data_IF_073320632700
#
_entry.id   IF_073320632700
#
_cell.length_a   1.000
_cell.length_b   1.000
_cell.length_c   1.000
_cell.angle_alpha   90.00
_cell.angle_beta   90.00
_cell.angle_gamma   90.00
#
_symmetry.space_group_name_H-M   'P 1'
#
loop_
_entity.id
_entity.type
_entity.pdbx_description
1 polymer ?
#
# COMPACT_ATOMS: atom_id res chain seq x y z
N UNK A 1 -3.17 13.15 -34.09
CA UNK A 1 -2.57 12.13 -33.39
C UNK A 1 -1.47 11.82 -32.97
N UNK A 2 -0.59 12.67 -33.05
CA UNK A 2 0.68 12.41 -31.34
C UNK A 2 0.08 12.90 -30.52
N UNK A 3 -1.12 14.18 -30.29
CA UNK A 3 -0.89 14.41 -28.89
C UNK A 3 -2.47 13.70 -28.54
N UNK A 4 -3.11 12.84 -28.82
CA UNK A 4 -4.18 11.88 -28.79
C UNK A 4 -3.73 11.18 -28.46
N UNK A 5 -2.20 10.43 -28.72
CA UNK A 5 -1.42 9.52 -28.14
C UNK A 5 -1.13 9.87 -26.69
N UNK A 6 -0.24 11.17 -26.34
CA UNK A 6 -0.14 11.67 -25.05
C UNK A 6 -1.14 11.58 -24.47
N UNK A 7 -1.96 12.27 -24.80
CA UNK A 7 -3.48 11.84 -23.68
C UNK A 7 -3.66 10.87 -23.10
N UNK A 8 -3.64 9.93 -24.36
CA UNK A 8 -3.76 8.60 -23.55
C UNK A 8 -2.65 8.08 -22.58
N UNK A 9 -1.25 8.54 -22.85
CA UNK A 9 -0.78 7.54 -21.92
C UNK A 9 0.03 8.43 -21.02
N UNK A 10 -0.65 9.86 -20.77
CA UNK A 10 -0.77 10.29 -19.06
C UNK A 10 -2.12 9.80 -18.39
N UNK A 11 -3.35 9.42 -19.05
CA UNK A 11 -4.44 8.36 -18.04
C UNK A 11 -4.16 7.39 -17.59
N UNK A 12 -2.93 6.60 -18.35
CA UNK A 12 -2.31 5.42 -18.00
C UNK A 12 -1.78 5.63 -16.53
N UNK A 13 -1.10 6.71 -16.29
CA UNK A 13 -0.22 6.74 -15.08
C UNK A 13 -1.42 7.23 -13.14
N UNK A 14 -2.72 7.57 -13.77
CA UNK A 14 -3.93 7.73 -13.16
C UNK A 14 -4.47 6.37 -12.52
N UNK A 15 -3.97 5.14 -13.33
CA UNK A 15 -4.53 3.91 -12.64
C UNK A 15 -3.89 3.33 -11.60
N UNK A 16 -3.06 4.22 -11.12
CA UNK A 16 -2.24 3.51 -9.80
C UNK A 16 -3.00 4.16 -8.62
N UNK A 17 -4.34 2.95 -8.11
CA UNK A 17 -4.64 2.76 -6.95
C UNK A 17 -4.02 2.64 -5.84
N UNK A 18 -4.31 3.65 -4.56
CA UNK A 18 -3.50 3.73 -3.41
C UNK A 18 -3.48 2.30 -2.66
N UNK A 19 -4.52 1.04 -2.95
CA UNK A 19 -5.09 0.17 -2.69
C UNK A 19 -3.82 -0.70 -3.18
N UNK A 20 -3.74 -0.71 -4.37
CA UNK A 20 -3.62 -1.60 -4.92
C UNK A 20 -1.88 -1.59 -5.09
N UNK A 21 -1.10 -0.13 -4.46
CA UNK A 21 -0.19 -0.21 -4.31
C UNK A 21 0.40 -0.70 -2.80
N UNK A 22 -0.56 -0.68 -1.94
CA UNK A 22 -0.43 -0.71 -0.82
C UNK A 22 -0.46 -2.47 -0.92
N UNK A 23 -1.44 -2.97 -1.17
CA UNK A 23 -1.77 -4.44 -1.16
C UNK A 23 -0.22 -5.36 -1.50
N UNK A 24 0.56 -4.57 -2.65
CA UNK A 24 1.45 -5.46 -3.42
C UNK A 24 2.56 -5.00 -2.33
N UNK A 25 2.93 -4.24 -1.30
CA UNK A 25 3.54 -3.72 -0.38
C UNK A 25 3.83 -4.74 0.24
N UNK A 26 2.41 -4.69 0.95
CA UNK A 26 2.17 -5.51 2.41
C UNK A 26 1.90 -7.04 1.88
N UNK A 27 1.91 -7.55 0.81
CA UNK A 27 2.28 -8.73 0.46
C UNK A 27 3.93 -9.17 0.46
N UNK A 28 4.67 -7.97 0.13
CA UNK A 28 6.16 -8.10 0.18
C UNK A 28 6.34 -8.52 1.61
N UNK A 29 5.92 -7.64 2.56
CA UNK A 29 6.35 -7.77 3.85
C UNK A 29 6.00 -9.14 4.40
N UNK A 30 4.93 -10.10 3.96
CA UNK A 30 4.88 -10.69 4.81
C UNK A 30 5.70 -11.58 4.05
N UNK A 31 5.91 -11.96 3.35
CA UNK A 31 6.99 -12.80 2.68
C UNK A 31 8.65 -12.59 3.33
N UNK A 32 9.05 -11.49 3.41
CA UNK A 32 9.67 -10.86 4.49
C UNK A 32 9.41 -11.54 6.12
N UNK A 33 8.84 -11.58 6.43
CA UNK A 33 8.52 -12.25 7.68
C UNK A 33 9.14 -13.61 7.40
N UNK A 34 8.46 -14.42 6.80
CA UNK A 34 8.92 -16.08 6.47
C UNK A 34 10.21 -16.36 6.48
N UNK A 35 11.38 -14.91 6.65
CA UNK A 35 12.44 -15.61 6.83
C UNK A 35 13.09 -14.63 7.74
N UNK A 36 12.18 -14.29 9.24
CA UNK A 36 12.37 -14.11 10.01
C UNK A 36 12.28 -14.97 11.27
N UNK A 37 13.44 -15.16 12.41
CA UNK A 37 13.13 -15.85 13.37
C UNK A 37 11.96 -15.96 14.17
N UNK A 38 11.24 -17.07 14.44
CA UNK A 38 10.15 -17.18 14.90
C UNK A 38 9.88 -16.54 16.36
N UNK A 39 10.70 -15.78 16.90
CA UNK A 39 10.57 -15.00 17.69
C UNK A 39 9.93 -13.44 17.25
N UNK A 40 10.32 -13.07 16.43
CA UNK A 40 9.64 -12.05 15.29
C UNK A 40 9.05 -12.06 14.64
N UNK A 41 8.51 -13.56 13.88
CA UNK A 41 7.12 -13.91 12.80
C UNK A 41 6.20 -12.89 13.53
N UNK A 42 5.67 -13.54 14.71
CA UNK A 42 4.69 -13.13 14.68
C UNK A 42 4.03 -11.67 15.02
N UNK A 43 4.87 -11.15 15.39
CA UNK A 43 5.49 -9.46 15.10
C UNK A 43 5.33 -8.71 14.37
N UNK A 44 6.05 -9.49 13.22
CA UNK A 44 6.13 -9.23 11.72
C UNK A 44 4.99 -9.18 11.11
N UNK A 45 4.55 -10.55 11.11
CA UNK A 45 3.06 -10.91 10.44
C UNK A 45 2.23 -10.12 10.84
N UNK A 46 1.66 -9.90 11.99
CA UNK A 46 0.98 -8.66 12.34
C UNK A 46 0.54 -7.42 11.76
N UNK A 47 1.66 -6.62 12.13
CA UNK A 47 1.45 -5.77 10.79
C UNK A 47 1.61 -6.08 9.93
N UNK A 48 2.28 -6.77 9.18
CA UNK A 48 2.14 -7.06 7.70
C UNK A 48 0.95 -7.69 7.27
N UNK A 49 -0.23 -7.94 8.45
CA UNK A 49 -1.44 -8.79 8.03
C UNK A 49 -2.44 -7.09 7.90
N UNK A 50 -2.27 -6.42 8.75
CA UNK A 50 -2.70 -5.33 8.25
C UNK A 50 -3.78 -4.58 7.56
N UNK A 51 -5.17 -4.65 7.46
CA UNK A 51 -5.78 -4.06 6.38
C UNK A 51 -5.76 -2.41 5.89
N UNK A 52 -5.88 -2.93 4.49
CA UNK A 52 -5.80 -1.52 3.92
C UNK A 52 -6.75 0.03 4.36
N UNK A 53 -7.96 -0.66 5.18
CA UNK A 53 -8.91 0.04 5.43
C UNK A 53 -8.86 0.35 6.58
N UNK A 54 -7.86 -0.18 7.15
CA UNK A 54 -7.44 0.11 8.61
C UNK A 54 -6.46 1.40 8.96
N UNK A 55 -5.57 0.83 7.76
CA UNK A 55 -4.54 1.98 7.83
C UNK A 55 -4.95 3.59 7.01
N UNK A 56 -6.03 3.10 6.30
CA UNK A 56 -6.38 4.32 5.51
C UNK A 56 -7.16 5.55 6.19
N UNK A 57 -7.86 4.53 7.57
CA UNK A 57 -8.45 5.38 8.84
C UNK A 57 -7.50 6.20 9.46
N UNK A 58 -6.97 5.05 10.32
CA UNK A 58 -5.88 6.04 10.98
C UNK A 58 -5.18 6.93 10.11
N UNK A 59 -4.42 6.69 8.85
CA UNK A 59 -4.09 7.87 8.30
C UNK A 59 -4.48 9.01 8.08
N UNK A 60 -6.16 8.72 8.43
CA UNK A 60 -6.85 10.10 7.88
C UNK A 60 -7.24 11.04 9.30
N UNK A 61 -7.10 9.93 10.34
CA UNK A 61 -7.43 10.60 11.47
C UNK A 61 -6.26 11.61 12.06
N UNK A 62 -4.64 11.05 11.33
CA UNK A 62 -3.75 11.99 11.95
C UNK A 62 -3.66 13.27 11.01
N UNK A 63 -4.47 12.84 10.02
CA UNK A 63 -3.79 14.79 9.22
C UNK A 63 -5.20 15.16 9.44
N UNK A 64 -6.26 14.82 10.09
CA UNK A 64 -7.65 15.35 10.50
C UNK A 64 -6.84 16.05 12.07
N UNK A 65 -6.52 15.65 12.64
CA UNK A 65 -5.81 16.00 14.13
C UNK A 65 -4.99 16.93 14.24
N UNK A 66 -3.77 17.48 12.90
CA UNK A 66 -3.27 18.27 12.57
C UNK A 66 -3.67 19.57 12.16
N UNK A 67 -4.98 19.75 11.83
CA UNK A 67 -5.90 21.64 11.41
C UNK A 67 -6.37 21.50 13.11
#
# INVERSE_FOLDING_TARGET
MKIVLLVIFAFLFAACSHKGTYDAVQAGKQMECAHLPESDYDGCMREASRSYEDYDRERKAILDDED
#
